data_IF_414499897660
#
_entry.id   IF_414499897660
#
_cell.length_a   1.000
_cell.length_b   1.000
_cell.length_c   1.000
_cell.angle_alpha   90.00
_cell.angle_beta   90.00
_cell.angle_gamma   90.00
#
_symmetry.space_group_name_H-M   'P 1'
#
loop_
_entity.id
_entity.type
_entity.pdbx_description
1 polymer ?
#
# COMPACT_ATOMS: atom_id res chain seq x y z
N UNK A 1 -22.17 2.15 -9.53
CA UNK A 1 -21.91 2.46 -8.21
C UNK A 1 -20.28 1.92 -8.13
N UNK A 2 -19.68 2.29 -7.67
CA UNK A 2 -18.18 2.60 -6.90
C UNK A 2 -17.93 1.96 -5.75
N UNK A 3 -17.82 0.54 -5.46
CA UNK A 3 -17.70 0.22 -4.19
C UNK A 3 -16.81 0.76 -3.29
N UNK A 4 -17.00 0.63 -1.77
CA UNK A 4 -15.94 0.78 -0.83
C UNK A 4 -15.19 -0.42 -1.39
N UNK A 5 -13.70 -0.14 -0.26
CA UNK A 5 -12.48 -1.31 -0.10
C UNK A 5 -12.77 -1.14 1.45
N UNK A 6 -13.07 -2.19 2.29
CA UNK A 6 -13.52 -2.48 3.47
C UNK A 6 -11.95 -2.79 4.65
N UNK A 7 -11.78 -2.18 5.15
CA UNK A 7 -10.16 -2.73 5.75
C UNK A 7 -10.20 -4.33 6.31
N UNK A 8 -9.25 -4.88 6.07
CA UNK A 8 -9.26 -6.53 6.28
C UNK A 8 -7.63 -5.94 7.19
N UNK A 9 -7.70 -5.98 8.00
CA UNK A 9 -6.18 -6.02 9.25
C UNK A 9 -5.52 -6.70 9.58
N UNK A 10 -5.96 -7.84 9.43
CA UNK A 10 -5.91 -9.27 9.83
C UNK A 10 -5.09 -9.76 8.50
N UNK A 11 -5.25 -9.52 7.57
CA UNK A 11 -4.30 -9.82 6.49
C UNK A 11 -3.22 -9.92 6.12
N UNK A 12 -2.87 -11.27 5.87
CA UNK A 12 -1.57 -11.48 5.89
C UNK A 12 -0.33 -10.67 5.21
N UNK A 13 -0.73 -10.28 3.94
CA UNK A 13 0.62 -9.19 3.36
C UNK A 13 0.26 -7.75 4.34
N UNK A 14 -0.60 -7.00 5.34
CA UNK A 14 -0.40 -6.20 6.15
C UNK A 14 0.45 -6.55 7.35
N UNK A 15 0.57 -7.57 7.61
CA UNK A 15 1.76 -7.75 8.70
C UNK A 15 2.85 -8.14 7.88
N UNK A 16 3.73 -8.77 6.70
CA UNK A 16 3.96 -8.87 6.18
C UNK A 16 4.79 -7.74 5.81
N UNK A 17 3.99 -6.74 5.07
CA UNK A 17 4.66 -5.19 4.99
C UNK A 17 5.41 -4.42 5.96
N UNK A 18 4.55 -4.34 6.89
CA UNK A 18 4.19 -3.75 8.51
C UNK A 18 5.88 -3.88 9.17
N UNK A 19 6.05 -5.62 8.96
CA UNK A 19 7.29 -5.79 9.54
C UNK A 19 8.79 -5.39 8.86
N UNK A 20 8.59 -5.55 7.64
CA UNK A 20 9.03 -5.16 6.45
C UNK A 20 9.86 -3.73 6.42
N UNK A 21 8.47 -2.64 6.49
CA UNK A 21 8.85 -1.56 6.82
C UNK A 21 9.75 -0.89 8.26
N UNK A 22 8.90 -1.82 9.29
CA UNK A 22 10.23 -1.55 10.39
C UNK A 22 11.94 -2.46 10.32
N UNK A 23 11.68 -3.07 9.68
CA UNK A 23 13.07 -3.87 9.48
C UNK A 23 13.99 -2.58 8.75
N UNK A 24 13.01 -2.19 7.05
CA UNK A 24 14.35 -1.38 6.38
C UNK A 24 14.70 0.16 7.36
N UNK A 25 13.79 0.62 7.68
CA UNK A 25 13.35 2.21 8.20
C UNK A 25 13.19 2.56 9.53
N UNK A 26 13.50 1.53 10.38
CA UNK A 26 13.64 1.28 12.03
C UNK A 26 11.83 2.40 12.68
N UNK A 27 11.38 2.56 11.64
CA UNK A 27 10.13 2.93 12.55
C UNK A 27 8.64 2.20 11.92
N UNK A 28 7.21 2.34 12.77
CA UNK A 28 6.57 1.35 12.45
C UNK A 28 5.94 1.85 11.46
N UNK A 29 5.24 1.43 10.15
CA UNK A 29 3.67 1.30 9.29
C UNK A 29 3.34 2.09 9.66
N UNK A 30 2.13 3.19 9.19
CA UNK A 30 1.33 3.62 9.29
C UNK A 30 -0.09 3.01 8.79
N UNK A 31 -0.81 2.05 9.24
CA UNK A 31 -1.81 1.42 8.69
C UNK A 31 -2.99 2.42 8.80
N UNK A 32 -3.61 2.90 7.89
CA UNK A 32 -5.05 3.71 7.87
C UNK A 32 -5.77 3.12 6.53
N UNK A 33 -6.76 3.30 7.23
CA UNK A 33 -8.14 3.77 6.37
C UNK A 33 -8.08 5.01 5.64
N UNK A 34 -8.63 5.47 4.12
CA UNK A 34 -8.71 6.83 3.54
C UNK A 34 -9.93 6.69 3.14
N UNK A 35 -10.72 8.23 3.60
CA UNK A 35 -12.25 8.45 2.85
C UNK A 35 -11.87 9.05 1.60
N UNK A 36 -11.80 8.11 0.94
CA UNK A 36 -11.12 8.49 -0.76
C UNK A 36 -11.30 7.49 -1.59
N UNK A 37 -12.06 6.94 -2.48
CA UNK A 37 -12.18 6.42 -3.92
C UNK A 37 -10.73 5.61 -4.07
N UNK A 38 -10.35 4.02 -3.83
CA UNK A 38 -9.12 3.78 -3.99
C UNK A 38 -9.74 2.53 -5.37
N UNK A 39 -8.96 1.98 -6.11
CA UNK A 39 -9.64 1.13 -6.99
C UNK A 39 -9.73 -0.75 -6.34
N UNK A 40 -8.82 -0.16 -5.15
CA UNK A 40 -9.20 -1.55 -4.30
C UNK A 40 -10.80 -1.98 -3.85
N UNK A 41 -11.44 -1.13 -4.51
CA UNK A 41 -12.51 -1.62 -3.77
C UNK A 41 -13.65 -2.59 -5.23
N UNK A 42 -13.10 -1.73 -6.18
CA UNK A 42 -13.57 -2.49 -7.29
C UNK A 42 -12.90 -3.90 -7.65
N UNK A 43 -11.63 -4.02 -7.56
CA UNK A 43 -10.66 -5.26 -7.29
C UNK A 43 -11.31 -5.97 -6.60
N UNK A 44 -11.27 -5.80 -5.19
CA UNK A 44 -11.62 -6.88 -4.49
C UNK A 44 -13.22 -7.05 -4.51
N UNK A 45 -14.39 -6.53 -5.20
CA UNK A 45 -15.66 -7.20 -5.13
C UNK A 45 -15.28 -7.56 -6.59
N UNK A 46 -14.13 -8.58 -7.36
CA UNK A 46 -14.03 -9.05 -8.10
C UNK A 46 -13.55 -9.96 -8.19
N UNK A 47 -12.34 -9.97 -7.16
CA UNK A 47 -11.36 -11.21 -6.49
C UNK A 47 -11.58 -10.71 -5.07
N UNK A 48 -12.18 -11.32 -4.22
CA UNK A 48 -12.72 -11.21 -2.82
C UNK A 48 -11.84 -12.14 -1.90
N UNK A 49 -11.24 -13.57 -3.00
CA UNK A 49 -10.09 -13.75 -1.88
C UNK A 49 -8.58 -13.21 -1.97
N UNK A 50 -8.68 -12.05 -3.22
CA UNK A 50 -6.92 -11.11 -3.19
C UNK A 50 -6.90 -10.32 -1.75
N UNK A 51 -5.74 -10.84 -1.25
CA UNK A 51 -5.54 -9.63 -0.42
C UNK A 51 -4.61 -8.86 -1.12
N UNK A 52 -4.98 -7.73 -0.96
CA UNK A 52 -4.82 -6.50 -1.24
C UNK A 52 -3.94 -5.25 -0.31
N UNK A 53 -3.23 -4.28 -0.59
CA UNK A 53 -2.58 -3.42 0.23
C UNK A 53 -2.55 -2.17 -0.51
N UNK A 54 -2.56 -1.19 -0.41
CA UNK A 54 -2.33 0.17 -1.33
C UNK A 54 -1.03 0.94 -0.69
N UNK A 55 -0.47 0.94 -1.23
CA UNK A 55 1.17 1.83 -0.62
C UNK A 55 1.63 2.36 -1.75
N UNK A 56 2.41 4.04 -1.48
CA UNK A 56 3.00 4.36 -2.35
C UNK A 56 3.80 5.82 -1.77
N UNK A 57 4.62 6.83 -2.73
CA UNK A 57 5.96 7.67 -2.53
C UNK A 57 4.62 8.76 -1.89
N UNK A 58 5.28 9.71 -1.08
CA UNK A 58 4.42 11.37 -0.84
C UNK A 58 4.55 11.95 -2.00
N UNK A 59 3.32 11.99 -2.53
CA UNK A 59 2.41 13.31 -3.58
C UNK A 59 1.81 14.17 -2.92
N UNK A 60 1.90 15.59 -3.37
CA UNK A 60 1.35 16.81 -2.89
C UNK A 60 0.43 17.53 -3.67
N UNK A 61 -0.41 17.97 -3.67
CA UNK A 61 -1.31 18.53 -4.80
C UNK A 61 -2.21 18.05 -6.42
N UNK A 62 -2.04 16.69 -5.46
CA UNK A 62 -2.64 15.69 -6.41
C UNK A 62 -3.82 15.83 -7.46
N UNK A 63 -4.24 16.20 -8.38
CA UNK A 63 -5.03 16.73 -9.21
C UNK A 63 -5.12 18.20 -9.53
N UNK A 64 -3.81 19.22 -9.58
CA UNK A 64 -3.64 20.25 -9.26
C UNK A 64 -2.56 20.45 -10.28
N UNK A 65 -2.24 21.80 -10.82
CA UNK A 65 -1.42 22.44 -11.05
C UNK A 65 -0.08 22.75 -10.22
N UNK A 66 -0.42 22.46 -9.36
CA UNK A 66 1.11 22.34 -7.44
C UNK A 66 0.82 20.65 -7.82
N UNK A 67 0.61 19.64 -8.40
CA UNK A 67 1.01 18.75 -8.45
C UNK A 67 2.83 17.96 -8.09
N UNK A 68 2.84 17.60 -7.15
CA UNK A 68 4.15 17.47 -7.02
C UNK A 68 4.49 16.29 -6.28
N UNK A 69 5.87 15.15 -6.79
CA UNK A 69 6.37 14.18 -6.30
C UNK A 69 7.73 14.41 -5.38
N UNK A 70 7.44 14.12 -3.56
CA UNK A 70 8.97 14.22 -3.28
C UNK A 70 10.14 13.08 -3.55
N UNK A 71 10.72 13.25 -4.16
CA UNK A 71 11.81 12.50 -4.66
C UNK A 71 12.25 11.36 -3.73
N UNK A 72 13.24 12.06 -2.34
CA UNK A 72 13.63 11.30 -1.19
C UNK A 72 12.74 9.71 -0.81
N UNK A 73 10.71 10.38 -1.43
CA UNK A 73 9.88 9.28 -0.53
C UNK A 73 9.76 8.37 -2.21
N UNK A 74 10.10 8.92 -3.04
CA UNK A 74 10.00 7.67 -4.21
C UNK A 74 11.47 6.54 -4.32
N UNK A 75 12.52 7.15 -3.72
CA UNK A 75 13.22 6.10 -3.61
C UNK A 75 13.40 5.26 -2.50
N UNK A 76 12.66 6.01 -1.47
CA UNK A 76 11.89 4.58 0.08
C UNK A 76 10.89 3.71 -0.80
N UNK A 77 9.69 4.35 -1.19
CA UNK A 77 9.17 3.05 -1.94
C UNK A 77 9.80 2.12 -2.93
N UNK A 78 10.57 2.87 -3.68
CA UNK A 78 11.11 1.85 -4.21
C UNK A 78 11.79 0.49 -3.81
N UNK A 79 12.87 1.31 -2.76
CA UNK A 79 13.34 -0.03 -1.65
C UNK A 79 12.49 -1.08 -1.34
N UNK A 80 10.94 -0.39 -0.67
CA UNK A 80 10.23 -1.23 0.22
C UNK A 80 9.54 -2.09 -1.02
N UNK A 81 8.65 -1.49 -2.40
CA UNK A 81 8.49 -2.66 -3.35
C UNK A 81 9.38 -3.40 -3.45
N UNK A 82 10.46 -3.65 -3.78
CA UNK A 82 11.33 -4.26 -4.00
C UNK A 82 11.51 -5.35 -3.38
N UNK A 83 11.66 -4.97 -1.91
CA UNK A 83 11.65 -5.97 -0.97
C UNK A 83 10.54 -6.71 -0.54
N UNK A 84 9.17 -6.25 -1.03
CA UNK A 84 8.23 -6.66 -0.58
C UNK A 84 8.19 -7.69 -1.68
N UNK A 85 8.60 -7.59 -3.01
CA UNK A 85 8.51 -8.77 -3.77
C UNK A 85 9.27 -9.89 -3.38
N UNK A 86 10.17 -9.43 -2.67
CA UNK A 86 11.08 -10.61 -2.60
C UNK A 86 10.60 -11.52 -1.39
N UNK A 87 9.77 -11.21 -0.48
CA UNK A 87 9.29 -11.52 0.33
C UNK A 87 8.03 -12.32 0.08
N UNK A 88 7.72 -12.04 -1.17
CA UNK A 88 6.45 -13.42 -1.53
C UNK A 88 6.71 -14.27 -0.98
N UNK A 89 5.55 -14.80 0.28
CA UNK A 89 5.54 -15.91 0.51
C UNK A 89 5.92 -17.30 -0.59
N UNK A 90 6.33 -18.23 -0.82
CA UNK A 90 6.61 -19.10 -1.65
C UNK A 90 5.11 -20.00 -1.47
N UNK A 91 4.65 -20.53 -2.62
CA UNK A 91 3.27 -21.01 -2.54
C UNK A 91 4.03 -22.57 -2.72
N UNK A 92 3.49 -23.55 -1.66
CA UNK A 92 3.69 -25.23 -1.86
C UNK A 92 3.03 -25.53 -2.80
#
# INVERSE_FOLDING_TARGET
NYPGWEPKPDAPIIKIMSELYEELFKGKAHVNAVHAGLECGIIGTNYPDMQMISFGPNIYGAHSPDERAQISSVQKFWIYLLATLKKIPVTE
#
